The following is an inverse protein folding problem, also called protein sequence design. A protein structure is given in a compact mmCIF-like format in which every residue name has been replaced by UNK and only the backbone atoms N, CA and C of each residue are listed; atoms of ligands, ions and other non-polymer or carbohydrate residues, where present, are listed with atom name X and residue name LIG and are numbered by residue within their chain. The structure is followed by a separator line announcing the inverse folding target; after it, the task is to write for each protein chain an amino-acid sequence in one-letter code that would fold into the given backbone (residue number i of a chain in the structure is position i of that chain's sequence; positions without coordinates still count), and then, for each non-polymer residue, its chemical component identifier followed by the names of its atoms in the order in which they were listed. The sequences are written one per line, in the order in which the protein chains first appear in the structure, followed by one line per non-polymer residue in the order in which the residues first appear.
data_IF_290702388804
#
_entry.id   IF_290702388804
#
_cell.length_a   1.000
_cell.length_b   1.000
_cell.length_c   1.000
_cell.angle_alpha   90.00
_cell.angle_beta   90.00
_cell.angle_gamma   90.00
#
_symmetry.space_group_name_H-M   'P 1'
#
loop_
_entity.id
_entity.type
_entity.pdbx_description
1 polymer ?
#
# COMPACT_ATOMS: atom_id res chain seq x y z
N UNK A 1 -12.23 12.35 -12.82
CA UNK A 1 -10.55 11.77 -11.87
C UNK A 1 -11.30 11.83 -10.36
N UNK A 2 -12.62 11.38 -10.04
CA UNK A 2 -13.21 11.48 -8.51
C UNK A 2 -13.39 9.80 -7.92
N UNK A 3 -12.53 9.02 -8.81
CA UNK A 3 -13.04 7.46 -8.26
C UNK A 3 -11.94 6.43 -8.28
N UNK A 4 -10.88 6.90 -8.26
CA UNK A 4 -9.36 6.28 -7.68
C UNK A 4 -9.25 5.90 -6.20
N UNK A 5 -9.31 6.85 -5.23
CA UNK A 5 -9.34 7.10 -3.56
C UNK A 5 -10.68 6.52 -3.02
N UNK A 6 -10.92 5.17 -2.69
CA UNK A 6 -12.25 5.29 -2.16
C UNK A 6 -12.67 6.13 -0.87
N UNK A 7 -13.20 6.26 -0.52
CA UNK A 7 -13.98 7.28 0.57
C UNK A 7 -13.40 6.88 1.92
N UNK A 8 -13.54 4.89 2.03
CA UNK A 8 -12.84 4.69 3.56
C UNK A 8 -11.53 4.41 3.48
N UNK A 9 -10.39 4.80 2.31
CA UNK A 9 -8.81 4.73 2.75
C UNK A 9 -8.55 5.78 3.00
N UNK A 10 -8.34 5.74 4.40
CA UNK A 10 -8.23 6.40 5.38
C UNK A 10 -6.33 6.84 5.45
N UNK A 11 -5.40 5.85 4.84
CA UNK A 11 -4.05 6.31 5.18
C UNK A 11 -3.50 7.28 4.06
N UNK A 12 -2.49 7.36 4.29
CA UNK A 12 -1.66 8.49 3.10
C UNK A 12 -2.36 9.60 1.97
N UNK A 13 -3.97 9.67 2.76
CA UNK A 13 -4.40 10.69 1.93
C UNK A 13 -4.11 12.36 2.35
N UNK A 14 -4.14 12.85 1.49
CA UNK A 14 -4.46 14.19 2.53
C UNK A 14 -5.62 15.13 2.91
N UNK A 15 -5.85 15.58 4.20
CA UNK A 15 -6.83 15.48 4.98
C UNK A 15 -7.58 14.60 5.72
N UNK A 16 -7.05 13.48 5.69
CA UNK A 16 -8.00 11.62 6.40
C UNK A 16 -6.66 11.83 7.50
N UNK A 17 -7.54 11.57 8.30
CA UNK A 17 -6.85 11.65 10.09
C UNK A 17 -6.41 10.02 10.50
N UNK A 18 -5.59 9.41 10.61
CA UNK A 18 -5.73 7.65 11.12
C UNK A 18 -6.73 7.67 11.98
N UNK A 19 -6.84 8.67 13.17
CA UNK A 19 -8.11 8.04 14.22
C UNK A 19 -9.38 8.18 13.19
N UNK A 20 -9.94 8.65 12.38
CA UNK A 20 -11.20 8.53 11.67
C UNK A 20 -11.36 7.05 11.23
N UNK A 21 -10.20 6.38 11.03
CA UNK A 21 -10.64 4.94 10.85
C UNK A 21 -11.28 4.28 11.92
N UNK A 22 -10.50 4.83 13.22
CA UNK A 22 -10.56 4.35 14.61
C UNK A 22 -11.87 4.38 15.05
N UNK A 23 -12.61 5.75 14.27
CA UNK A 23 -13.77 6.00 14.91
C UNK A 23 -15.08 5.31 14.12
N UNK A 24 -14.53 5.11 13.25
CA UNK A 24 -15.45 4.18 12.05
C UNK A 24 -15.63 2.94 12.86
N UNK A 25 -14.73 2.23 12.85
CA UNK A 25 -14.75 0.79 13.19
C UNK A 25 -15.10 0.93 15.17
N UNK A 26 -14.99 1.70 15.33
CA UNK A 26 -15.86 2.11 16.74
C UNK A 26 -16.93 1.72 16.93
N UNK A 27 -17.60 2.94 16.09
CA UNK A 27 -19.24 2.99 16.16
C UNK A 27 -20.02 1.93 15.08
N UNK A 28 -19.04 1.33 14.35
CA UNK A 28 -19.63 -0.22 14.00
C UNK A 28 -19.89 -1.33 15.08
N UNK A 29 -18.75 -1.30 15.81
CA UNK A 29 -18.62 -2.64 16.97
C UNK A 29 -19.85 -2.16 17.73
N UNK A 30 -20.15 -0.46 18.06
CA UNK A 30 -21.28 -0.50 19.17
C UNK A 30 -22.43 -0.62 18.16
N UNK A 31 -22.62 -0.04 17.13
CA UNK A 31 -23.82 -0.48 16.80
C UNK A 31 -24.62 -2.19 16.89
N UNK A 32 -22.90 -2.92 16.42
CA UNK A 32 -23.35 -4.24 16.44
C UNK A 32 -24.31 -4.93 17.75
N UNK A 33 -23.29 -4.15 18.66
CA UNK A 33 -23.70 -4.48 19.98
C UNK A 33 -24.78 -4.44 20.71
N UNK A 34 -25.35 -2.73 20.31
CA UNK A 34 -26.34 -2.71 20.52
C UNK A 34 -27.63 -3.25 20.03
N UNK A 35 -27.08 -3.95 18.73
CA UNK A 35 -28.81 -4.07 18.06
C UNK A 35 -28.46 -6.05 17.82
N UNK A 36 -27.77 -6.52 18.83
CA UNK A 36 -27.05 -7.65 19.10
C UNK A 36 -27.13 -8.51 17.70
N UNK A 37 -26.30 -7.90 17.13
CA UNK A 37 -25.82 -8.82 15.62
C UNK A 37 -25.02 -8.94 15.89
N UNK A 38 -24.94 -10.78 14.91
CA UNK A 38 -23.74 -11.53 15.36
C UNK A 38 -23.05 -10.82 13.88
N UNK A 39 -21.51 -10.37 14.22
CA UNK A 39 -20.57 -9.71 13.58
C UNK A 39 -18.97 -10.80 13.70
N UNK A 40 -18.73 -10.58 12.57
CA UNK A 40 -17.00 -10.91 12.37
C UNK A 40 -15.98 -9.65 12.01
N UNK A 41 -14.87 -9.47 12.99
CA UNK A 41 -14.35 -8.52 12.50
C UNK A 41 -13.10 -9.36 11.71
N UNK A 42 -12.69 -9.11 10.51
CA UNK A 42 -11.70 -9.52 10.07
C UNK A 42 -10.21 -8.19 9.78
N UNK A 43 -9.45 -8.77 10.14
CA UNK A 43 -7.69 -7.83 10.43
C UNK A 43 -7.31 -8.45 9.65
N UNK A 44 -6.46 -7.91 8.82
CA UNK A 44 -5.55 -8.57 8.15
C UNK A 44 -4.15 -7.65 7.81
N UNK A 45 -3.11 -7.68 7.34
CA UNK A 45 -1.82 -6.92 7.35
C UNK A 45 -0.97 -7.53 6.22
N UNK A 46 -0.16 -7.25 5.94
CA UNK A 46 0.85 -7.35 4.82
C UNK A 46 1.85 -7.72 5.23
N UNK A 47 2.90 -8.78 5.51
CA UNK A 47 4.21 -8.78 5.57
C UNK A 47 5.00 -8.19 5.03
N UNK A 48 5.84 -7.31 5.08
CA UNK A 48 7.02 -6.55 3.94
C UNK A 48 5.90 -5.76 3.00
N UNK A 49 5.10 -5.14 2.95
CA UNK A 49 4.37 -4.34 2.06
C UNK A 49 4.56 -3.88 1.22
N UNK A 50 5.64 -3.04 1.49
CA UNK A 50 6.45 -2.32 0.62
C UNK A 50 7.64 -3.08 -0.35
N UNK A 51 8.49 -4.37 0.43
CA UNK A 51 9.56 -4.86 -0.12
C UNK A 51 8.87 -6.08 -0.79
N UNK A 52 7.26 -6.42 -0.52
CA UNK A 52 6.77 -7.51 -1.75
C UNK A 52 5.91 -7.32 -2.56
N UNK A 53 5.50 -5.74 -3.01
CA UNK A 53 5.22 -5.34 -4.40
C UNK A 53 5.89 -5.72 -5.72
N UNK A 54 5.39 -6.58 -6.30
CA UNK A 54 5.32 -7.01 -7.54
C UNK A 54 5.11 -5.90 -8.67
N UNK A 55 6.22 -5.91 -9.71
CA UNK A 55 5.90 -4.09 -10.27
C UNK A 55 5.09 -4.81 -11.55
N UNK A 56 5.33 -6.16 -11.94
CA UNK A 56 4.18 -6.66 -13.38
C UNK A 56 2.99 -6.34 -13.28
N UNK A 57 2.76 -6.33 -11.70
CA UNK A 57 1.02 -6.53 -10.90
C UNK A 57 1.12 -4.55 -10.58
N UNK A 58 1.70 -4.31 -10.43
CA UNK A 58 1.64 -2.64 -10.02
C UNK A 58 1.51 -1.81 -11.64
N UNK A 59 1.90 -2.26 -12.46
CA UNK A 59 1.93 -1.75 -14.05
C UNK A 59 0.40 -2.19 -14.57
N UNK A 60 0.05 -3.84 -13.96
CA UNK A 60 -0.77 -4.20 -14.83
C UNK A 60 -2.22 -3.03 -13.31
N UNK A 61 -2.23 -2.97 -12.31
CA UNK A 61 -3.16 -2.21 -11.67
C UNK A 61 -2.98 -0.86 -11.91
N UNK A 62 -1.99 -0.26 -12.53
CA UNK A 62 -1.79 1.44 -13.13
C UNK A 62 -2.94 1.22 -14.41
N UNK A 63 -2.90 -0.17 -15.14
CA UNK A 63 -3.69 -0.14 -16.53
C UNK A 63 -4.78 -0.38 -16.64
N UNK A 64 -4.96 -0.81 -15.20
CA UNK A 64 -6.68 -1.15 -14.90
C UNK A 64 -7.32 0.46 -14.62
N UNK A 65 -6.54 1.08 -13.81
CA UNK A 65 -6.73 2.29 -13.20
C UNK A 65 -6.92 3.55 -14.53
N UNK A 66 -6.26 3.55 -15.58
CA UNK A 66 -6.74 3.72 -16.74
C UNK A 66 -5.42 5.25 -16.47
N UNK A 67 -4.14 4.79 -15.89
CA UNK A 67 -3.39 5.74 -16.00
C UNK A 67 -2.33 6.02 -16.98
N UNK A 68 -2.11 6.77 -18.01
CA UNK A 68 -1.31 7.14 -19.00
C UNK A 68 -0.15 6.46 -18.65
N UNK A 69 0.78 5.79 -20.23
CA UNK A 69 1.28 4.84 -20.45
C UNK A 69 2.43 5.61 -20.02
N UNK A 70 2.97 7.26 -20.50
CA UNK A 70 3.79 7.91 -20.05
C UNK A 70 4.40 8.03 -18.51
N UNK A 71 3.42 8.09 -17.24
CA UNK A 71 3.12 8.31 -16.58
C UNK A 71 3.67 6.51 -15.88
N UNK A 72 3.05 5.56 -16.23
CA UNK A 72 3.45 3.99 -16.21
C UNK A 72 4.84 3.94 -16.69
N UNK A 73 5.28 3.89 -17.34
CA UNK A 73 6.80 4.15 -17.88
C UNK A 73 7.76 4.64 -17.03
N UNK A 74 7.92 5.84 -16.39
CA UNK A 74 8.16 6.55 -15.68
C UNK A 74 8.38 5.79 -14.26
N UNK A 75 7.41 5.75 -13.54
CA UNK A 75 7.10 4.83 -12.46
C UNK A 75 8.28 3.51 -12.36
N UNK A 76 8.14 3.02 -13.70
CA UNK A 76 8.44 1.52 -14.15
C UNK A 76 10.29 1.64 -14.11
N UNK A 77 10.85 2.95 -14.31
CA UNK A 77 11.98 3.19 -14.62
C UNK A 77 12.29 3.64 -13.19
N UNK A 78 11.84 4.60 -12.50
CA UNK A 78 11.78 4.50 -11.29
C UNK A 78 11.65 3.38 -9.69
N UNK A 79 11.59 2.73 -10.39
CA UNK A 79 11.28 1.20 -9.04
C UNK A 79 12.36 0.35 -9.83
N UNK A 80 12.65 -0.16 -11.04
CA UNK A 80 13.42 -1.04 -12.01
C UNK A 80 14.68 -0.46 -11.77
N UNK A 81 14.96 0.68 -11.40
CA UNK A 81 16.80 0.93 -12.00
C UNK A 81 17.46 0.95 -10.50
N UNK A 82 16.77 0.57 -9.08
CA UNK A 82 17.56 0.45 -8.15
C UNK A 82 18.35 -0.08 -8.12
N UNK A 83 19.87 0.53 -7.31
CA UNK A 83 20.53 -1.01 -6.66
C UNK A 83 20.64 -1.08 -5.36
N UNK A 84 20.98 -1.90 -4.47
CA UNK A 84 21.17 -1.74 -2.95
C UNK A 84 21.91 -2.83 -2.77
N UNK A 85 22.37 -2.35 -1.24
CA UNK A 85 23.90 -3.14 -0.45
C UNK A 85 22.87 -3.50 0.57
N UNK A 86 23.00 -4.70 1.37
CA UNK A 86 22.57 -4.80 3.11
C UNK A 86 23.97 -4.90 3.95
N UNK A 87 23.89 -3.69 4.76
CA UNK A 87 24.76 -3.52 5.61
C UNK A 87 24.93 -4.98 6.86
N UNK A 88 25.94 -5.44 6.82
CA UNK A 88 26.37 -6.53 7.20
C UNK A 88 27.21 -6.38 8.32
N UNK A 89 26.97 -6.01 9.98
CA UNK A 89 27.50 -5.32 10.96
C UNK A 89 28.71 -4.27 10.62
N UNK A 90 27.41 -3.73 9.81
CA UNK A 90 27.78 -2.09 9.83
C UNK A 90 28.65 -1.66 8.53
N UNK A 91 29.37 -3.36 7.64
CA UNK A 91 29.82 -2.86 6.49
C UNK A 91 28.54 -3.20 5.38
N UNK A 92 28.89 -2.60 4.17
CA UNK A 92 28.28 -2.88 3.17
C UNK A 92 28.91 -4.45 2.49
N UNK A 93 27.40 -5.06 1.91
CA UNK A 93 27.47 -6.12 1.08
C UNK A 93 27.81 -5.76 -0.17
N UNK A 94 28.02 -6.79 -1.12
CA UNK A 94 28.10 -6.69 -2.47
C UNK A 94 26.94 -5.74 -2.75
N UNK A 95 26.58 -5.13 -3.93
CA UNK A 95 24.99 -4.12 -4.57
C UNK A 95 24.29 -5.52 -5.38
N UNK A 96 23.46 -5.60 -5.53
CA UNK A 96 22.64 -6.39 -6.52
C UNK A 96 21.19 -5.36 -6.71
N UNK A 97 20.57 -5.93 -8.04
CA UNK A 97 19.43 -5.08 -8.71
C UNK A 97 18.65 -5.57 -7.60
N UNK A 98 17.41 -4.68 -7.84
CA UNK A 98 15.86 -4.90 -7.03
C UNK A 98 15.14 -5.73 -8.32
N UNK A 99 14.89 -6.81 -7.92
CA UNK A 99 13.56 -7.50 -8.86
C UNK A 99 11.99 -7.03 -8.18
N UNK A 100 12.08 -6.59 -7.13
CA UNK A 100 10.68 -6.37 -6.52
C UNK A 100 10.61 -5.45 -5.17
N UNK A 101 9.59 -4.87 -4.95
CA UNK A 101 9.27 -3.86 -3.73
C UNK A 101 9.68 -2.79 -4.18
N UNK A 102 9.24 -1.81 -3.08
CA UNK A 102 8.99 -0.18 -3.79
C UNK A 102 10.51 0.70 -2.21
N UNK A 103 11.02 1.53 -2.36
CA UNK A 103 12.17 2.24 -1.75
C UNK A 103 11.10 2.59 -0.57
N UNK A 104 11.33 2.42 0.44
CA UNK A 104 10.78 2.98 1.70
C UNK A 104 11.79 5.13 2.09
#
# INVERSE_FOLDING_TARGET
MHRLISETQSAFVRGRQILDGVLIANEVIDEAKRLKKKVLLFKVDFEKAYDSVDWDFLDFVMGKMHFPTKWRNWIRECISTSWVSVLINGSPSKEFKMERGLRQ
#
